data_IF_811070719242
#
_entry.id   IF_811070719242
#
_cell.length_a   1.000
_cell.length_b   1.000
_cell.length_c   1.000
_cell.angle_alpha   90.00
_cell.angle_beta   90.00
_cell.angle_gamma   90.00
#
_symmetry.space_group_name_H-M   'P 1'
#
loop_
_entity.id
_entity.type
_entity.pdbx_description
1 polymer ?
#
# COMPACT_ATOMS: atom_id res chain seq x y z
N UNK A 1 -2.32 15.10 36.16
CA UNK A 1 -1.76 15.59 34.78
C UNK A 1 -1.18 14.62 33.59
N UNK A 2 -1.92 14.10 32.95
CA UNK A 2 -1.98 12.44 32.14
C UNK A 2 -1.82 13.04 30.66
N UNK A 3 -0.64 13.44 30.07
CA UNK A 3 -0.30 13.58 28.89
C UNK A 3 -0.28 12.43 28.09
N UNK A 4 -2.13 11.21 28.05
CA UNK A 4 -2.23 10.71 27.15
C UNK A 4 -1.27 10.82 25.59
N UNK A 5 0.22 10.25 25.36
CA UNK A 5 0.30 10.71 24.36
C UNK A 5 -0.07 9.37 23.30
N UNK A 6 -1.51 9.76 22.57
CA UNK A 6 -2.01 8.92 21.64
C UNK A 6 -1.58 8.61 20.33
N UNK A 7 -0.24 8.18 20.76
CA UNK A 7 0.29 7.57 19.56
C UNK A 7 0.03 7.32 18.26
N UNK A 8 -0.77 7.74 17.83
CA UNK A 8 -1.57 6.77 16.39
C UNK A 8 -1.03 6.05 15.77
N UNK A 9 -1.60 4.66 16.28
CA UNK A 9 -1.26 3.40 15.78
C UNK A 9 -1.95 2.38 14.52
N UNK A 10 -1.80 2.74 13.85
CA UNK A 10 -2.80 1.84 13.04
C UNK A 10 -2.34 0.63 12.41
N UNK A 11 -2.55 -0.60 13.06
CA UNK A 11 -2.57 -2.02 12.29
C UNK A 11 -2.84 -1.89 10.68
N UNK A 12 -1.74 -2.59 10.45
CA UNK A 12 -1.67 -2.82 8.91
C UNK A 12 -1.91 -4.45 8.59
N UNK A 13 -2.82 -4.68 8.17
CA UNK A 13 -2.84 -6.18 7.35
C UNK A 13 -1.65 -6.32 5.97
N UNK A 14 -1.03 -7.83 5.81
CA UNK A 14 -0.38 -8.09 5.00
C UNK A 14 -1.57 -9.43 4.41
N UNK A 15 -1.39 -9.19 2.88
CA UNK A 15 -2.48 -10.05 2.14
C UNK A 15 -1.05 -11.02 1.60
N UNK A 16 -1.00 -12.23 2.03
CA UNK A 16 0.43 -12.97 1.52
C UNK A 16 1.52 -11.50 1.74
N UNK A 17 2.59 -11.76 0.91
CA UNK A 17 3.66 -10.72 0.63
C UNK A 17 3.41 -9.29 0.16
N UNK A 18 2.00 -9.27 -0.13
CA UNK A 18 1.80 -7.63 -0.39
C UNK A 18 0.90 -6.91 0.66
N UNK A 19 0.75 -5.61 0.70
CA UNK A 19 0.27 -4.72 1.42
C UNK A 19 -1.15 -5.06 1.29
N UNK A 20 -2.27 -5.34 2.54
CA UNK A 20 -3.69 -5.19 2.41
C UNK A 20 -4.59 -4.59 3.49
N UNK A 21 -5.90 -4.83 3.25
CA UNK A 21 -6.24 -3.75 3.86
C UNK A 21 -6.74 -2.35 3.93
N UNK A 22 -6.80 -1.32 4.59
CA UNK A 22 -6.80 -0.07 3.84
C UNK A 22 -5.25 0.47 3.50
N UNK A 23 -4.38 0.18 3.89
CA UNK A 23 -2.91 1.01 3.22
C UNK A 23 -2.81 0.17 1.89
N UNK A 24 -3.22 -1.39 1.57
CA UNK A 24 -3.39 -1.46 0.18
C UNK A 24 -3.79 -0.62 -0.59
N UNK A 25 -5.02 -0.69 -0.05
CA UNK A 25 -6.07 -0.22 -1.02
C UNK A 25 -6.00 1.38 -0.93
N UNK A 26 -5.50 2.13 -0.18
CA UNK A 26 -5.12 3.64 -0.03
C UNK A 26 -3.77 3.63 -1.65
N UNK A 27 -2.74 2.60 -1.34
CA UNK A 27 -1.88 2.68 -2.11
C UNK A 27 -2.44 2.47 -3.48
N UNK A 28 -3.42 1.30 -4.00
CA UNK A 28 -4.03 1.37 -5.00
C UNK A 28 -3.93 2.34 -5.55
N UNK A 29 -4.95 3.03 -4.98
CA UNK A 29 -5.78 4.17 -5.44
C UNK A 29 -5.03 5.25 -5.56
N UNK A 30 -3.60 5.58 -4.80
CA UNK A 30 -2.74 7.06 -5.35
C UNK A 30 -2.67 6.66 -6.67
N UNK A 31 -1.70 4.83 -6.57
CA UNK A 31 -0.79 4.66 -7.88
C UNK A 31 -1.98 4.71 -9.09
N UNK A 32 -3.15 4.59 -9.17
CA UNK A 32 -4.46 5.17 -9.92
C UNK A 32 -5.06 6.25 -10.42
N UNK A 33 -4.57 7.14 -9.26
CA UNK A 33 -5.11 8.57 -9.28
C UNK A 33 -3.97 9.36 -9.97
N UNK A 34 -2.53 9.14 -9.51
CA UNK A 34 -1.67 9.93 -10.06
C UNK A 34 -1.12 9.46 -11.59
N UNK A 35 -2.36 8.29 -12.02
CA UNK A 35 -1.72 7.69 -13.15
C UNK A 35 -0.37 6.81 -13.17
N UNK A 36 0.48 6.17 -11.93
CA UNK A 36 1.64 5.58 -12.16
C UNK A 36 1.15 3.90 -12.64
N UNK A 37 -0.39 3.75 -12.51
CA UNK A 37 -0.74 2.27 -13.80
C UNK A 37 -1.68 2.50 -13.87
N UNK A 38 -2.22 2.13 -15.10
CA UNK A 38 -3.30 1.94 -15.81
C UNK A 38 -3.86 0.95 -16.19
N UNK A 39 -5.06 0.85 -16.27
CA UNK A 39 -5.86 -0.72 -17.10
C UNK A 39 -5.88 -0.20 -18.61
N UNK A 40 -5.49 -1.47 -19.49
CA UNK A 40 -5.15 -1.46 -21.05
C UNK A 40 -6.16 -2.73 -20.86
N UNK A 41 -6.82 -3.10 -21.81
CA UNK A 41 -8.04 -3.80 -21.34
C UNK A 41 -8.11 -4.87 -20.36
N UNK A 42 -8.21 -5.80 -19.94
CA UNK A 42 -8.12 -6.10 -18.43
C UNK A 42 -6.48 -6.40 -18.31
N UNK A 43 -5.69 -5.62 -18.12
CA UNK A 43 -4.26 -6.01 -17.43
C UNK A 43 -3.83 -4.82 -17.41
N UNK A 44 -3.27 -4.93 -16.36
CA UNK A 44 -2.48 -3.27 -15.39
C UNK A 44 -1.01 -3.30 -15.93
N UNK A 45 -1.22 -1.91 -15.95
CA UNK A 45 0.42 -1.83 -16.59
C UNK A 45 1.24 -0.66 -15.83
N UNK A 46 2.70 -0.43 -15.46
CA UNK A 46 3.34 0.36 -14.73
C UNK A 46 3.67 1.57 -15.91
N UNK A 47 2.83 2.58 -16.01
CA UNK A 47 3.28 3.87 -16.98
C UNK A 47 4.86 3.95 -16.91
N UNK A 48 5.15 5.21 -17.86
CA UNK A 48 6.21 5.95 -17.44
C UNK A 48 6.70 6.59 -16.46
N UNK A 49 5.41 7.36 -16.10
CA UNK A 49 5.43 8.12 -14.67
C UNK A 49 5.85 7.12 -13.62
N UNK A 50 5.26 5.94 -13.61
CA UNK A 50 4.83 5.24 -12.47
C UNK A 50 6.14 4.72 -12.49
N UNK A 51 7.35 4.45 -13.33
CA UNK A 51 8.21 3.71 -13.37
C UNK A 51 9.17 4.71 -12.74
N UNK A 52 9.22 5.96 -13.04
CA UNK A 52 10.44 6.85 -12.61
C UNK A 52 9.83 7.37 -11.06
N UNK A 53 8.62 7.12 -10.49
CA UNK A 53 8.24 7.68 -9.18
C UNK A 53 8.82 6.20 -8.26
N UNK A 54 8.64 4.72 -9.01
CA UNK A 54 8.78 3.90 -8.03
C UNK A 54 10.58 3.63 -7.70
N UNK A 55 11.25 4.64 -9.30
CA UNK A 55 12.81 4.65 -8.79
C UNK A 55 12.61 5.31 -7.67
N UNK A 56 12.15 6.55 -7.77
CA UNK A 56 12.47 7.93 -6.69
C UNK A 56 12.34 7.45 -5.52
N UNK A 57 11.29 6.40 -5.13
CA UNK A 57 11.22 6.31 -3.88
C UNK A 57 12.05 4.87 -3.35
N UNK A 58 13.20 4.11 -4.58
CA UNK A 58 13.97 3.49 -4.25
C UNK A 58 13.32 1.89 -3.77
N UNK A 59 12.50 1.66 -5.11
CA UNK A 59 12.30 0.54 -5.43
C UNK A 59 12.68 -0.08 -6.74
N UNK A 60 13.80 -1.19 -6.83
CA UNK A 60 14.67 -1.82 -7.73
C UNK A 60 14.36 -2.18 -8.84
N UNK A 61 13.67 -1.09 -10.06
CA UNK A 61 13.16 -1.10 -11.00
C UNK A 61 13.79 -1.95 -11.98
N UNK A 62 14.95 -2.02 -12.57
CA UNK A 62 15.45 -2.99 -13.04
C UNK A 62 15.38 -4.47 -12.52
N UNK A 63 15.30 -5.02 -11.49
CA UNK A 63 14.58 -6.22 -11.05
C UNK A 63 13.55 -6.53 -11.14
N UNK A 64 12.60 -5.43 -11.15
CA UNK A 64 11.04 -5.38 -11.56
C UNK A 64 10.77 -5.91 -13.10
N UNK A 65 11.56 -4.95 -13.26
CA UNK A 65 11.88 -5.71 -15.26
C UNK A 65 12.06 -6.52 -15.79
N UNK A 66 13.06 -7.11 -15.06
CA UNK A 66 13.69 -8.17 -15.79
C UNK A 66 13.27 -9.69 -14.86
N UNK A 67 11.82 -9.43 -13.85
CA UNK A 67 10.95 -10.45 -13.60
C UNK A 67 9.73 -11.14 -14.52
N UNK A 68 9.89 -12.72 -14.40
CA UNK A 68 8.86 -13.48 -15.35
C UNK A 68 7.94 -13.56 -14.99
N UNK A 69 7.65 -13.78 -14.24
CA UNK A 69 6.03 -13.15 -13.46
C UNK A 69 5.44 -12.32 -13.55
N UNK A 70 4.35 -11.93 -13.58
CA UNK A 70 3.57 -10.69 -13.72
C UNK A 70 3.78 -9.82 -12.65
N UNK A 71 4.12 -8.75 -13.10
CA UNK A 71 4.79 -7.33 -12.51
C UNK A 71 3.32 -6.75 -11.73
N UNK A 72 2.16 -6.84 -11.94
CA UNK A 72 1.29 -6.05 -11.33
C UNK A 72 0.00 -6.94 -11.73
N UNK A 73 -0.39 -6.96 -10.63
CA UNK A 73 -2.06 -7.35 -10.62
C UNK A 73 -2.75 -6.91 -9.32
N UNK A 74 -4.26 -6.66 -9.49
CA UNK A 74 -4.91 -6.44 -8.09
C UNK A 74 -5.29 -7.62 -8.29
N UNK A 75 -5.34 -7.64 -6.33
CA UNK A 75 -5.54 -9.02 -5.45
C UNK A 75 -6.43 -8.15 -4.28
N UNK A 76 -7.54 -9.20 -4.14
CA UNK A 76 -8.85 -9.20 -3.95
C UNK A 76 -8.67 -9.69 -2.37
N UNK A 77 -8.85 -8.77 -1.18
CA UNK A 77 -8.98 -9.26 0.55
C UNK A 77 -10.05 -8.65 0.94
N UNK A 78 -10.78 -9.95 1.60
CA UNK A 78 -12.26 -9.43 2.41
C UNK A 78 -12.10 -9.86 3.62
N UNK A 79 -12.83 -8.87 4.19
CA UNK A 79 -12.16 -8.91 6.23
C UNK A 79 -13.24 -8.23 6.72
N UNK A 80 -14.08 -9.20 7.44
CA UNK A 80 -15.21 -8.65 8.17
C UNK A 80 -16.57 -7.99 7.35
N UNK A 81 -16.74 -8.59 5.73
CA UNK A 81 -17.30 -8.04 4.93
C UNK A 81 -16.89 -6.94 4.10
N UNK A 82 -16.16 -6.67 4.63
CA UNK A 82 -15.45 -5.45 3.71
C UNK A 82 -14.15 -5.82 2.73
N UNK A 83 -14.57 -5.54 1.40
CA UNK A 83 -13.46 -6.13 0.57
C UNK A 83 -12.66 -5.05 0.21
N UNK A 84 -11.27 -5.28 0.30
CA UNK A 84 -10.20 -4.47 0.18
C UNK A 84 -9.57 -4.74 -1.06
N UNK A 85 -9.21 -3.95 -2.28
CA UNK A 85 -8.48 -3.81 -3.62
C UNK A 85 -7.32 -3.55 -3.22
N UNK A 86 -5.88 -4.34 -3.68
CA UNK A 86 -4.35 -4.05 -3.30
C UNK A 86 -4.03 -4.12 -4.76
N UNK A 87 -2.78 -3.59 -4.64
CA UNK A 87 -1.20 -4.15 -5.52
C UNK A 87 -0.89 -5.27 -5.15
N UNK A 88 -1.10 -6.06 -6.06
CA UNK A 88 -0.75 -7.27 -5.73
C UNK A 88 0.58 -7.94 -6.77
N UNK A 89 1.10 -9.41 -6.81
CA UNK A 89 1.98 -9.61 -7.82
C UNK A 89 3.78 -9.04 -7.09
N UNK A 90 4.11 -8.77 -8.19
CA UNK A 90 5.77 -8.26 -7.51
C UNK A 90 5.79 -7.05 -7.62
N UNK A 91 5.33 -6.46 -8.06
CA UNK A 91 5.25 -5.07 -7.63
C UNK A 91 4.87 -4.83 -6.40
N UNK A 92 3.82 -5.09 -5.57
CA UNK A 92 2.92 -5.48 -4.35
C UNK A 92 4.26 -5.86 -3.32
N UNK A 93 4.82 -6.84 -3.63
CA UNK A 93 5.76 -7.52 -2.64
C UNK A 93 7.10 -6.41 -2.53
N UNK A 94 7.48 -5.91 -3.50
CA UNK A 94 8.73 -5.05 -3.58
C UNK A 94 8.15 -3.55 -2.62
N UNK A 95 6.99 -2.88 -2.95
CA UNK A 95 6.74 -2.25 -2.00
C UNK A 95 6.34 -2.66 -0.73
N UNK A 96 5.47 -3.54 -0.06
CA UNK A 96 5.95 -3.84 1.39
C UNK A 96 7.12 -4.07 1.27
N UNK A 97 7.91 -4.76 1.19
CA UNK A 97 9.67 -4.98 1.07
C UNK A 97 9.98 -3.69 1.21
N UNK A 98 9.74 -2.45 0.39
CA UNK A 98 10.37 -0.87 0.86
C UNK A 98 9.97 -0.47 1.88
N UNK A 99 8.87 -0.55 2.25
CA UNK A 99 7.85 -0.01 3.41
C UNK A 99 8.56 -0.72 4.65
N UNK A 100 8.63 -1.65 4.43
CA UNK A 100 9.46 -2.41 5.91
C UNK A 100 11.19 -1.45 6.28
N UNK A 101 11.99 -1.53 5.16
CA UNK A 101 12.79 -1.16 5.22
C UNK A 101 12.92 0.66 5.19
N UNK A 102 12.09 1.14 4.64
CA UNK A 102 11.58 2.59 5.12
C UNK A 102 11.74 2.81 6.70
N UNK A 103 10.89 1.95 7.40
CA UNK A 103 10.77 1.76 8.70
C UNK A 103 9.18 2.41 8.79
N UNK A 104 8.73 2.49 8.13
CA UNK A 104 7.32 3.38 7.76
C UNK A 104 6.23 2.15 8.42
N UNK A 105 6.70 0.94 8.01
CA UNK A 105 5.74 -0.35 8.84
C UNK A 105 6.18 -1.63 9.69
N UNK A 106 6.05 -1.53 10.92
CA UNK A 106 7.24 -2.51 12.01
C UNK A 106 6.29 -3.98 11.98
N UNK A 107 6.95 -5.04 11.68
CA UNK A 107 5.99 -6.11 12.03
C UNK A 107 5.50 -6.59 13.92
N UNK A 108 4.47 -6.99 13.39
CA UNK A 108 4.03 -7.04 15.09
C UNK A 108 3.42 -8.56 15.09
N UNK A 109 3.09 -9.27 14.35
CA UNK A 109 3.38 -10.38 13.81
C UNK A 109 3.37 -11.34 12.93
N UNK A 110 3.18 -12.62 12.31
CA UNK A 110 3.06 -13.05 10.80
C UNK A 110 2.27 -12.06 9.44
N UNK A 111 0.87 -11.54 10.14
CA UNK A 111 0.31 -11.30 9.03
C UNK A 111 0.01 -9.33 9.48
N UNK A 112 0.36 -8.94 10.83
CA UNK A 112 0.02 -7.73 11.27
C UNK A 112 1.04 -6.77 11.56
N UNK A 113 1.47 -5.72 11.06
CA UNK A 113 2.31 -4.64 10.98
C UNK A 113 1.81 -3.52 11.79
N UNK A 114 2.47 -2.81 12.21
CA UNK A 114 2.25 -1.26 12.84
C UNK A 114 2.53 -0.01 12.06
N UNK A 115 1.60 0.91 11.68
CA UNK A 115 2.17 1.86 10.92
C UNK A 115 2.98 2.88 12.14
N UNK A 116 3.95 3.08 11.66
CA UNK A 116 4.90 4.01 12.71
C UNK A 116 4.87 5.60 11.90
N UNK A 117 4.89 6.78 13.21
CA UNK A 117 4.95 7.81 13.28
C UNK A 117 5.12 8.27 12.06
N UNK A 118 6.84 8.13 11.23
CA UNK A 118 7.72 7.80 10.06
C UNK A 118 6.75 7.53 8.93
N UNK A 119 5.87 6.26 9.08
CA UNK A 119 5.02 5.71 8.26
C UNK A 119 4.16 7.05 7.70
N UNK A 120 3.34 7.30 8.80
CA UNK A 120 2.60 8.09 8.41
C UNK A 120 2.55 9.98 7.47
N UNK A 121 3.97 10.62 8.01
CA UNK A 121 4.76 11.42 7.47
C UNK A 121 5.15 11.15 6.00
N UNK A 122 5.12 9.97 5.86
CA UNK A 122 5.73 9.49 4.45
C UNK A 122 4.85 9.68 3.59
N UNK A 123 3.96 8.57 4.17
CA UNK A 123 2.25 8.71 3.31
C UNK A 123 2.00 10.15 3.36
N UNK A 124 1.53 11.26 3.82
CA UNK A 124 1.16 12.40 3.75
C UNK A 124 2.02 12.65 3.16
N UNK A 125 3.74 12.43 2.48
CA UNK A 125 4.54 13.41 2.04
C UNK A 125 4.24 13.49 0.79
N UNK A 126 3.72 11.64 0.13
CA UNK A 126 3.18 11.29 -1.06
C UNK A 126 1.90 12.20 -1.17
N UNK A 127 0.90 12.92 -0.38
CA UNK A 127 -0.48 12.99 -0.60
C UNK A 127 -1.16 11.83 -0.22
N UNK A 128 -0.63 10.61 -0.14
CA UNK A 128 -1.51 9.62 0.58
C UNK A 128 -2.07 9.83 2.06
N UNK A 129 -3.69 9.80 2.53
CA UNK A 129 -4.14 9.88 3.46
C UNK A 129 -4.85 8.83 4.00
N UNK A 130 -4.52 7.49 4.75
CA UNK A 130 -5.22 6.69 4.91
C UNK A 130 -6.60 7.00 6.42
N UNK A 131 -7.49 6.99 6.00
CA UNK A 131 -9.01 7.50 6.82
C UNK A 131 -9.44 5.66 7.36
N UNK A 132 -9.88 6.16 9.01
CA UNK A 132 -9.90 4.95 9.38
C UNK A 132 -10.78 3.67 8.48
N UNK A 133 -11.37 3.02 8.82
CA UNK A 133 -12.57 1.90 8.34
C UNK A 133 -13.88 2.35 8.50
N UNK A 134 -14.11 2.87 10.29
CA UNK A 134 -14.98 3.54 10.51
C UNK A 134 -15.32 3.99 10.24
N UNK A 135 -14.67 5.72 8.88
CA UNK A 135 -15.23 6.22 8.25
C UNK A 135 -16.39 5.81 6.94
N UNK A 136 -15.59 4.62 6.35
CA UNK A 136 -16.75 3.68 5.59
C UNK A 136 -17.98 3.86 5.96
N UNK A 137 -18.60 3.28 6.95
CA UNK A 137 -19.99 2.86 7.24
C UNK A 137 -21.01 4.10 7.31
N UNK A 138 -20.19 5.48 7.11
CA UNK A 138 -20.79 6.47 7.42
C UNK A 138 -21.45 7.09 5.62
N UNK A 139 -21.41 6.68 4.66
CA UNK A 139 -21.62 6.94 3.23
C UNK A 139 -22.44 6.04 3.16
N UNK A 140 -22.97 5.26 3.83
CA UNK A 140 -24.34 4.12 3.31
C UNK A 140 -25.44 4.30 3.68
N UNK A 141 -25.72 6.25 4.35
CA UNK A 141 -27.23 6.37 4.87
C UNK A 141 -27.84 7.81 3.43
#
# INVERSE_FOLDING_TARGET
MNYENNEKTMNITSCNDHLGGLLGESLLRFFLKENLIQLIGNDYFITQKGWDELEIIGIDVDKLRSEKRNKISICFESNHGILYEHLGSYLGSLLMQRIIELGWIKKKNEKIFMLTEKGFSGLESMGIRIKSAALRQKSLI
#
